data_IF_620384581379
#
_entry.id   IF_620384581379
#
_cell.length_a   1.000
_cell.length_b   1.000
_cell.length_c   1.000
_cell.angle_alpha   90.00
_cell.angle_beta   90.00
_cell.angle_gamma   90.00
#
_symmetry.space_group_name_H-M   'P 1'
#
loop_
_entity.id
_entity.type
_entity.pdbx_description
1 polymer ?
#
# COMPACT_ATOMS: atom_id res chain seq x y z
N UNK A 1 -3.65 -16.23 22.18
CA UNK A 1 -3.47 -15.64 21.44
C UNK A 1 -2.81 -15.23 20.63
N UNK A 2 -2.29 -15.20 20.05
CA UNK A 2 -2.34 -14.33 19.65
C UNK A 2 -1.90 -14.63 18.68
N UNK A 3 -2.04 -14.40 17.46
CA UNK A 3 -2.16 -14.27 16.51
C UNK A 3 -1.55 -13.51 16.01
N UNK A 4 -1.12 -13.73 15.49
CA UNK A 4 -0.27 -12.69 15.21
C UNK A 4 -0.13 -12.42 13.92
N UNK A 5 -0.64 -11.38 13.60
CA UNK A 5 -0.86 -11.07 12.30
C UNK A 5 0.40 -10.43 11.79
N UNK A 6 1.10 -11.38 11.15
CA UNK A 6 2.13 -10.36 10.80
C UNK A 6 2.06 -10.23 10.16
N UNK A 7 2.16 -8.70 9.84
CA UNK A 7 1.47 -8.34 8.83
C UNK A 7 2.27 -7.75 7.96
N UNK A 8 2.21 -8.42 6.81
CA UNK A 8 2.31 -7.44 5.67
C UNK A 8 1.61 -6.09 5.49
N UNK A 9 0.73 -5.73 6.09
CA UNK A 9 0.17 -4.23 6.12
C UNK A 9 0.60 -3.16 6.56
N UNK A 10 1.14 -2.34 5.11
CA UNK A 10 1.44 -1.24 5.58
C UNK A 10 0.11 0.21 5.68
N UNK A 11 0.48 0.85 6.27
CA UNK A 11 -0.25 1.80 6.19
C UNK A 11 0.26 3.04 5.47
N UNK A 12 -0.96 4.22 4.73
CA UNK A 12 -1.05 5.30 3.92
C UNK A 12 0.30 5.69 4.22
N UNK A 13 0.96 6.43 5.28
CA UNK A 13 1.93 6.84 5.77
C UNK A 13 2.91 6.13 5.13
N UNK A 14 3.47 5.10 5.84
CA UNK A 14 4.33 3.73 5.81
C UNK A 14 4.44 3.79 3.86
N UNK A 15 3.81 3.42 3.08
CA UNK A 15 4.14 3.70 2.03
C UNK A 15 4.45 4.71 0.99
N UNK A 16 3.68 5.56 1.70
CA UNK A 16 4.35 7.01 0.99
C UNK A 16 5.73 7.24 1.19
N UNK A 17 6.13 7.12 2.62
CA UNK A 17 7.73 6.73 2.38
C UNK A 17 9.15 5.90 1.86
N UNK A 18 8.02 4.86 1.64
CA UNK A 18 8.76 3.81 1.35
C UNK A 18 9.12 4.00 -0.01
N UNK A 19 8.04 4.41 -0.91
CA UNK A 19 7.80 4.80 -2.15
C UNK A 19 8.83 5.81 -2.55
N UNK A 20 8.43 7.10 -1.30
CA UNK A 20 9.15 8.19 -1.40
C UNK A 20 8.12 9.09 -2.25
N UNK A 21 6.74 9.09 -2.16
CA UNK A 21 5.66 9.86 -2.76
C UNK A 21 4.80 10.69 -1.39
N UNK A 22 4.16 11.39 -2.21
CA UNK A 22 3.68 12.50 -1.19
C UNK A 22 1.94 10.94 -1.09
N UNK A 23 1.34 11.57 0.27
CA UNK A 23 -0.26 10.67 0.70
C UNK A 23 -0.80 10.97 -0.30
N UNK A 24 -1.12 12.29 -0.78
CA UNK A 24 -2.16 12.02 -1.76
C UNK A 24 -1.96 11.56 -3.06
N UNK A 25 -0.35 11.26 -3.40
CA UNK A 25 0.09 10.51 -4.47
C UNK A 25 -0.85 8.88 -4.14
N UNK A 26 -0.49 8.37 -3.17
CA UNK A 26 -0.93 6.94 -2.17
C UNK A 26 -2.22 6.96 -2.52
N UNK A 27 -2.94 7.94 -2.11
CA UNK A 27 -4.24 7.93 -2.01
C UNK A 27 -4.84 7.76 -3.69
N UNK A 28 -4.54 8.55 -4.62
CA UNK A 28 -5.15 8.66 -5.58
C UNK A 28 -4.47 7.56 -6.38
N UNK A 29 -3.93 6.63 -6.20
CA UNK A 29 -3.01 5.39 -6.51
C UNK A 29 -4.33 4.39 -6.15
N UNK A 30 -4.51 4.54 -4.69
CA UNK A 30 -5.76 3.75 -4.34
C UNK A 30 -7.14 4.18 -4.86
N UNK A 31 -7.41 4.46 -5.48
CA UNK A 31 -8.22 5.32 -5.99
C UNK A 31 -8.61 4.74 -7.45
N UNK A 32 -7.34 4.62 -8.17
CA UNK A 32 -7.37 4.37 -9.03
C UNK A 32 -7.04 2.98 -9.62
N UNK A 33 -7.30 2.64 -8.34
CA UNK A 33 -6.91 0.71 -8.44
C UNK A 33 -5.62 0.20 -8.73
N UNK A 34 -4.51 1.28 -8.50
CA UNK A 34 -3.03 0.80 -9.22
C UNK A 34 -2.27 -0.12 -7.38
N UNK A 35 -2.90 0.82 -6.80
CA UNK A 35 -3.05 -0.19 -5.35
C UNK A 35 -3.62 -0.46 -4.69
N UNK A 36 -3.91 -2.08 -4.09
CA UNK A 36 -4.84 -2.61 -3.51
C UNK A 36 -4.54 -2.46 -2.27
N UNK A 37 -6.00 -1.81 -1.78
CA UNK A 37 -5.91 -1.52 -0.25
C UNK A 37 -7.24 -1.83 0.34
N UNK A 38 -7.14 -2.51 1.73
CA UNK A 38 -8.30 -2.43 2.06
C UNK A 38 -8.93 -1.63 3.18
N UNK A 39 -9.86 -1.15 3.37
CA UNK A 39 -10.35 0.13 4.02
C UNK A 39 -10.93 -0.35 5.54
N UNK A 40 -10.02 -0.36 6.64
CA UNK A 40 -10.71 -0.86 7.54
C UNK A 40 -10.32 -0.02 8.67
N UNK A 41 -12.29 0.51 9.53
CA UNK A 41 -12.24 1.10 10.42
C UNK A 41 -11.58 2.55 10.28
N UNK A 42 -11.91 3.02 8.98
CA UNK A 42 -11.69 4.65 8.16
C UNK A 42 -9.89 4.49 8.09
N UNK A 43 -9.50 3.66 7.74
CA UNK A 43 -7.97 3.42 7.54
C UNK A 43 -8.10 2.42 6.36
N UNK A 44 -6.86 2.80 5.55
CA UNK A 44 -6.34 1.52 4.40
C UNK A 44 -5.24 1.10 4.96
N UNK A 45 -5.28 -0.32 4.77
CA UNK A 45 -4.12 -1.15 5.22
C UNK A 45 -3.68 -1.25 3.64
N UNK A 46 -2.11 -1.63 3.13
CA UNK A 46 -2.24 -2.17 1.75
C UNK A 46 -0.81 -3.19 1.83
N UNK A 47 -0.93 -4.05 1.44
CA UNK A 47 -0.41 -5.42 1.78
C UNK A 47 0.84 -5.15 0.69
N UNK A 48 2.14 -5.75 1.45
CA UNK A 48 3.52 -5.47 0.53
C UNK A 48 3.46 -6.06 -1.13
N UNK A 49 2.62 -7.18 -1.26
CA UNK A 49 2.43 -7.60 -2.68
C UNK A 49 1.82 -6.66 -3.61
N UNK A 50 1.36 -5.87 -2.95
CA UNK A 50 0.90 -5.00 -3.78
C UNK A 50 1.61 -3.94 -4.20
N UNK A 51 2.46 -3.21 -3.44
CA UNK A 51 3.71 -2.54 -3.69
C UNK A 51 4.59 -3.11 -4.51
N UNK A 52 4.98 -4.59 -4.61
CA UNK A 52 5.78 -5.51 -5.57
C UNK A 52 5.24 -5.55 -6.70
N UNK A 53 3.75 -5.39 -7.09
CA UNK A 53 3.86 -5.10 -7.92
C UNK A 53 3.68 -4.08 -8.90
N UNK A 54 3.28 -2.59 -7.93
CA UNK A 54 3.18 -1.67 -8.39
C UNK A 54 5.02 -1.37 -9.70
N UNK A 55 5.50 -1.66 -8.29
CA UNK A 55 7.36 -1.50 -8.59
C UNK A 55 7.22 -2.38 -9.64
N UNK A 56 7.29 -3.46 -10.02
CA UNK A 56 7.65 -4.34 -10.86
C UNK A 56 7.03 -4.01 -12.55
N UNK A 57 5.82 -3.18 -11.97
CA UNK A 57 5.45 -2.82 -13.20
C UNK A 57 6.10 -1.94 -14.29
N UNK A 58 6.52 -0.62 -13.35
CA UNK A 58 7.22 0.27 -13.08
C UNK A 58 8.65 0.27 -14.15
N UNK A 59 8.97 -1.18 -13.33
CA UNK A 59 10.81 -0.87 -13.25
C UNK A 59 10.49 -1.85 -14.30
N UNK A 60 9.39 -2.46 -15.26
CA UNK A 60 9.50 -2.71 -16.19
C UNK A 60 9.13 -2.60 -17.36
N UNK A 61 9.21 -1.84 -17.99
CA UNK A 61 9.15 -0.57 -18.55
C UNK A 61 9.24 -1.30 -19.88
#
# INVERSE_FOLDING_TARGET
MQYIIKTDFLNVKEVSEYLKLSALTIYKYIAEKKIKAIRFGGRYLITKSSLSNLVAKRKNR
#
